data_IF_621660368561
#
_entry.id   IF_621660368561
#
_cell.length_a   1.000
_cell.length_b   1.000
_cell.length_c   1.000
_cell.angle_alpha   90.00
_cell.angle_beta   90.00
_cell.angle_gamma   90.00
#
_symmetry.space_group_name_H-M   'P 1'
#
loop_
_entity.id
_entity.type
_entity.pdbx_description
1 polymer ?
#
# COMPACT_ATOMS: atom_id res chain seq x y z
N UNK A 1 -8.45 1.83 7.24
CA UNK A 1 -8.68 2.69 5.98
C UNK A 1 -8.70 3.92 6.57
N UNK A 2 -9.30 4.60 7.66
CA UNK A 2 -9.21 5.24 7.99
C UNK A 2 -7.87 6.45 7.89
N UNK A 3 -6.83 6.06 8.69
CA UNK A 3 -5.06 6.05 8.78
C UNK A 3 -4.90 6.35 7.56
N UNK A 4 -4.76 5.43 6.45
CA UNK A 4 -4.07 5.97 5.01
C UNK A 4 -4.59 6.61 4.41
N UNK A 5 -5.71 7.17 4.42
CA UNK A 5 -6.78 8.22 3.26
C UNK A 5 -5.91 9.66 4.23
N UNK A 6 -6.35 9.57 5.95
CA UNK A 6 -5.95 11.14 6.47
C UNK A 6 -4.42 11.30 5.99
N UNK A 7 -3.36 10.10 6.24
CA UNK A 7 -2.01 10.45 5.77
C UNK A 7 -1.89 10.82 4.29
N UNK A 8 -2.35 10.15 3.26
CA UNK A 8 -2.18 10.28 1.94
C UNK A 8 -3.19 11.94 1.44
N UNK A 9 -4.36 12.18 1.89
CA UNK A 9 -5.52 13.75 1.47
C UNK A 9 -5.46 14.09 1.97
N UNK A 10 -4.90 14.29 3.79
CA UNK A 10 -4.92 15.46 4.93
C UNK A 10 -6.12 14.99 5.60
N UNK A 11 -6.76 16.08 6.13
CA UNK A 11 -8.19 15.87 6.99
C UNK A 11 -9.35 15.83 6.45
N UNK A 12 -8.87 16.62 5.04
CA UNK A 12 -10.51 17.18 4.67
C UNK A 12 -9.84 17.42 2.72
N UNK A 13 -9.42 15.98 2.33
CA UNK A 13 -9.38 16.32 0.47
C UNK A 13 -10.67 16.67 -0.03
N UNK A 14 -10.28 17.61 -1.29
CA UNK A 14 -11.54 17.71 -1.74
C UNK A 14 -11.96 16.22 -2.97
N UNK A 15 -10.87 15.51 -3.20
CA UNK A 15 -10.96 14.10 -4.14
C UNK A 15 -10.66 12.81 -3.19
N UNK A 16 -10.41 12.04 -3.17
CA UNK A 16 -9.86 10.80 -2.59
C UNK A 16 -9.37 10.00 -3.54
N UNK A 17 -7.71 10.26 -3.31
CA UNK A 17 -7.29 9.65 -4.79
C UNK A 17 -6.34 8.77 -4.38
N UNK A 18 -6.67 7.66 -3.29
CA UNK A 18 -5.51 6.61 -2.59
C UNK A 18 -5.93 5.79 -3.35
N UNK A 19 -6.80 4.89 -4.13
CA UNK A 19 -7.32 4.23 -4.53
C UNK A 19 -6.73 4.25 -6.52
N UNK A 20 -7.20 5.16 -6.72
CA UNK A 20 -6.58 5.70 -8.27
C UNK A 20 -5.21 5.40 -8.00
N UNK A 21 -4.44 5.66 -7.06
CA UNK A 21 -2.92 5.96 -6.81
C UNK A 21 -2.54 4.55 -7.03
N UNK A 22 -3.05 4.10 -5.89
CA UNK A 22 -2.74 2.72 -5.66
C UNK A 22 -2.50 1.50 -7.49
N UNK A 23 -4.25 1.35 -7.44
CA UNK A 23 -4.28 0.97 -9.15
C UNK A 23 -3.17 1.28 -10.27
N UNK A 24 -3.07 2.58 -10.14
CA UNK A 24 -1.53 3.04 -11.27
C UNK A 24 -0.51 2.41 -10.61
N UNK A 25 -0.16 2.39 -9.39
CA UNK A 25 1.39 2.04 -8.99
C UNK A 25 1.34 -0.06 -9.19
N UNK A 26 0.20 -0.87 -8.88
CA UNK A 26 -0.55 -1.99 -9.27
C UNK A 26 -0.50 -2.05 -10.65
N UNK A 27 -0.70 -1.45 -11.54
CA UNK A 27 -0.61 -1.93 -12.80
C UNK A 27 0.99 -2.57 -13.50
N UNK A 28 0.24 -3.91 -14.35
CA UNK A 28 1.47 -4.47 -14.76
C UNK A 28 2.12 -5.62 -13.24
N UNK A 29 1.05 -5.58 -12.31
CA UNK A 29 1.53 -6.78 -11.68
C UNK A 29 0.26 -7.77 -11.69
N UNK A 30 0.95 -9.11 -11.32
CA UNK A 30 -0.42 -10.24 -11.16
C UNK A 30 -0.53 -10.57 -9.60
N UNK A 31 -1.66 -10.86 -9.39
CA UNK A 31 -1.94 -10.81 -8.16
C UNK A 31 -1.35 -11.73 -7.66
N UNK A 32 -0.72 -12.85 -7.97
CA UNK A 32 0.46 -13.43 -7.50
C UNK A 32 1.54 -12.86 -6.59
N UNK A 33 2.07 -12.06 -7.59
CA UNK A 33 3.12 -11.20 -7.51
C UNK A 33 2.83 -10.36 -5.78
N UNK A 34 1.42 -9.69 -6.16
CA UNK A 34 1.62 -9.19 -4.64
C UNK A 34 1.44 -9.74 -3.66
N UNK A 35 0.59 -11.41 -3.43
CA UNK A 35 0.68 -12.13 -2.70
C UNK A 35 1.73 -12.20 -2.24
N UNK A 36 2.80 -12.94 -3.04
CA UNK A 36 4.38 -12.90 -2.60
C UNK A 36 4.54 -12.30 -2.46
N UNK A 37 4.78 -10.32 -2.29
CA UNK A 37 5.55 -9.31 -1.62
C UNK A 37 5.18 -9.30 -0.06
N UNK A 38 3.54 -9.60 0.18
CA UNK A 38 2.71 -9.09 1.26
C UNK A 38 3.39 -10.79 2.32
N UNK A 39 3.44 -11.97 1.23
CA UNK A 39 3.79 -13.19 2.73
C UNK A 39 5.49 -12.79 2.59
N UNK A 40 6.88 -12.18 1.88
CA UNK A 40 7.95 -11.69 1.96
C UNK A 40 7.61 -10.74 3.14
N UNK A 41 6.66 -9.76 3.00
CA UNK A 41 6.39 -9.17 3.97
C UNK A 41 6.30 -9.28 5.72
N UNK A 42 5.63 -10.32 5.68
CA UNK A 42 5.19 -11.14 6.97
C UNK A 42 6.01 -11.71 7.62
N UNK A 43 6.69 -12.78 6.57
CA UNK A 43 8.04 -13.50 7.07
C UNK A 43 9.22 -13.16 7.41
N UNK A 44 9.49 -11.58 7.15
CA UNK A 44 10.70 -10.39 7.48
C UNK A 44 10.16 -10.08 8.86
N UNK A 45 8.88 -9.73 8.91
CA UNK A 45 8.67 -8.96 10.33
C UNK A 45 7.81 -9.77 11.06
N UNK A 46 8.11 -10.70 11.76
CA UNK A 46 7.70 -11.76 12.88
C UNK A 46 6.03 -10.83 13.56
N UNK A 47 6.86 -10.14 13.65
CA UNK A 47 6.62 -9.21 15.30
C UNK A 47 4.90 -8.41 14.44
N UNK A 48 4.89 -7.69 13.39
CA UNK A 48 4.17 -7.25 12.80
C UNK A 48 2.81 -8.13 11.75
N UNK A 49 2.27 -8.68 12.58
CA UNK A 49 1.23 -9.87 11.91
C UNK A 49 -0.08 -9.10 12.00
N UNK A 50 0.10 -8.03 12.95
CA UNK A 50 -1.03 -7.45 13.40
C UNK A 50 -1.16 -6.37 12.55
N UNK A 51 -0.52 -5.93 11.07
CA UNK A 51 -0.70 -4.99 10.58
C UNK A 51 -1.23 -5.17 9.65
N UNK A 52 -2.13 -4.35 9.23
CA UNK A 52 -3.45 -4.72 7.47
C UNK A 52 -2.94 -4.71 6.63
N UNK A 53 -3.06 -6.10 5.71
CA UNK A 53 -2.53 -5.99 4.20
C UNK A 53 -2.49 -5.14 3.61
N UNK A 54 -3.58 -4.18 3.75
CA UNK A 54 -3.34 -2.61 2.73
C UNK A 54 -2.87 -1.92 3.41
N UNK A 55 -2.50 -1.76 4.18
CA UNK A 55 -1.03 -1.04 4.74
C UNK A 55 0.09 -1.67 4.52
N UNK A 56 0.78 -3.02 4.56
CA UNK A 56 1.29 -3.63 3.73
C UNK A 56 1.66 -3.41 1.97
N UNK A 57 0.38 -3.66 1.62
CA UNK A 57 0.47 -3.23 0.04
C UNK A 57 0.99 -1.95 -0.50
N UNK A 58 0.26 -1.00 0.47
CA UNK A 58 0.42 0.65 0.68
C UNK A 58 1.87 1.18 0.86
N UNK A 59 2.58 0.00 1.57
CA UNK A 59 4.40 1.05 2.02
C UNK A 59 5.06 0.11 1.12
N UNK A 60 4.83 -1.05 0.98
CA UNK A 60 5.76 -1.57 0.07
C UNK A 60 5.98 -1.95 -1.11
N UNK A 61 4.27 -1.57 -2.05
CA UNK A 61 4.38 -1.71 -3.15
C UNK A 61 4.06 -0.07 -3.88
N UNK A 62 3.38 0.71 -3.34
CA UNK A 62 2.76 1.71 -3.33
C UNK A 62 3.61 3.07 -3.45
N UNK A 63 3.86 3.08 -2.05
CA UNK A 63 4.58 4.43 -1.50
C UNK A 63 6.03 4.06 -2.22
N UNK A 64 7.18 3.17 -2.36
CA UNK A 64 8.19 2.50 -2.68
C UNK A 64 8.34 3.07 -3.84
N UNK A 65 7.27 2.84 -4.81
CA UNK A 65 7.56 3.06 -5.90
C UNK A 65 7.77 4.52 -6.73
N UNK A 66 6.35 5.79 -4.88
CA UNK A 66 6.33 7.14 -5.50
C UNK A 66 7.35 8.19 -5.01
N UNK A 67 8.40 7.76 -4.19
CA UNK A 67 9.73 8.04 -3.95
C UNK A 67 10.86 8.20 -5.47
N UNK A 68 10.85 7.79 -5.97
CA UNK A 68 10.96 7.69 -7.52
C UNK A 68 11.26 8.64 -8.80
N UNK A 69 10.41 9.64 -8.26
CA UNK A 69 9.80 10.91 -8.94
C UNK A 69 9.68 12.23 -8.14
#
# INVERSE_FOLDING_TARGET
MAMVEYQLSGPSPKHRTTVARMVKALDGMTLRQIMAAVDAYYTANPDQQQRPVFEVIWFELVAAKTKKG
#
